data_IF_167219560851
#
_entry.id   IF_167219560851
#
_cell.length_a   1.000
_cell.length_b   1.000
_cell.length_c   1.000
_cell.angle_alpha   90.00
_cell.angle_beta   90.00
_cell.angle_gamma   90.00
#
_symmetry.space_group_name_H-M   'P 1'
#
loop_
_entity.id
_entity.type
_entity.pdbx_description
1 polymer ?
#
# COMPACT_ATOMS: atom_id res chain seq x y z
N UNK A 1 17.74 7.92 3.39
CA UNK A 1 16.90 7.39 2.54
C UNK A 1 15.89 8.95 3.26
N UNK A 2 15.59 9.54 1.55
CA UNK A 2 14.81 11.02 1.79
C UNK A 2 13.47 10.68 3.04
N UNK A 3 13.70 11.67 3.72
CA UNK A 3 11.76 11.81 4.63
C UNK A 3 10.61 11.58 3.23
N UNK A 4 9.93 10.73 4.13
CA UNK A 4 8.36 10.85 3.16
C UNK A 4 7.09 11.21 3.77
N UNK A 5 6.57 11.73 3.51
CA UNK A 5 5.40 11.85 3.92
C UNK A 5 4.41 10.54 3.90
N UNK A 6 3.55 10.50 5.09
CA UNK A 6 2.44 9.65 4.88
C UNK A 6 1.03 10.03 4.87
N UNK A 7 0.34 8.90 3.93
CA UNK A 7 -1.02 9.56 3.81
C UNK A 7 -2.12 8.02 3.87
N UNK A 8 -3.14 8.74 4.54
CA UNK A 8 -4.39 7.03 5.03
C UNK A 8 -5.32 7.73 4.09
N UNK A 9 -5.94 7.21 3.25
CA UNK A 9 -6.39 6.97 2.39
C UNK A 9 -8.00 5.84 2.76
N UNK A 10 -8.63 5.97 3.52
CA UNK A 10 -10.26 4.93 3.81
C UNK A 10 -10.06 4.62 2.28
N UNK A 11 -10.42 5.29 1.27
CA UNK A 11 -10.23 4.99 -0.44
C UNK A 11 -9.26 5.44 -1.15
N UNK A 12 -8.68 4.58 -1.68
CA UNK A 12 -8.14 4.95 -2.81
C UNK A 12 -8.23 5.70 -3.65
N UNK A 13 -10.07 5.98 -4.10
CA UNK A 13 -10.09 7.14 -4.76
C UNK A 13 -9.90 8.42 -4.43
N UNK A 14 -9.50 9.00 -3.05
CA UNK A 14 -8.63 10.03 -2.48
C UNK A 14 -7.65 10.04 -2.86
N UNK A 15 -6.61 9.43 -3.59
CA UNK A 15 -5.37 9.81 -4.20
C UNK A 15 -5.80 10.98 -5.18
N UNK A 16 -4.67 11.79 -4.50
CA UNK A 16 -4.18 12.76 -6.11
C UNK A 16 -2.78 13.55 -5.70
N UNK A 17 -2.57 14.48 -6.36
CA UNK A 17 -1.31 15.05 -6.22
C UNK A 17 -0.33 15.35 -5.29
N UNK A 18 -1.11 15.16 -4.00
CA UNK A 18 -0.19 15.71 -2.99
C UNK A 18 0.17 14.49 -2.28
N UNK A 19 -0.30 13.09 -2.91
CA UNK A 19 0.18 11.76 -2.71
C UNK A 19 1.77 11.48 -3.24
N UNK A 20 1.60 12.84 -4.00
CA UNK A 20 3.00 12.09 -5.15
C UNK A 20 4.73 11.97 -4.23
N UNK A 21 5.34 10.75 -4.61
CA UNK A 21 6.40 10.39 -3.95
C UNK A 21 6.24 10.32 -1.80
N UNK A 22 5.16 10.08 -1.53
CA UNK A 22 4.86 9.63 -0.47
C UNK A 22 4.44 8.26 -0.27
N UNK A 23 4.12 7.66 0.61
CA UNK A 23 3.91 6.31 1.47
C UNK A 23 2.12 6.62 1.58
N UNK A 24 1.30 5.59 0.96
CA UNK A 24 0.07 5.43 1.03
C UNK A 24 -0.55 4.18 2.19
N UNK A 25 -0.92 4.55 2.82
CA UNK A 25 -1.88 3.49 3.40
C UNK A 25 -3.10 3.31 3.36
N UNK A 26 -3.84 2.85 2.34
CA UNK A 26 -4.92 2.44 1.66
C UNK A 26 -6.22 1.67 2.46
N UNK A 27 -7.40 1.78 2.68
CA UNK A 27 -8.37 1.38 3.03
C UNK A 27 -9.11 0.50 2.08
N UNK A 28 -8.42 0.31 1.27
CA UNK A 28 -9.23 -0.12 -0.55
C UNK A 28 -8.22 -2.06 -0.02
N UNK A 29 -8.81 -2.24 -0.96
CA UNK A 29 -8.08 -4.03 -1.29
C UNK A 29 -7.39 -3.50 -2.50
N UNK A 30 -6.44 -4.74 -2.81
CA UNK A 30 -5.48 -4.73 -3.72
C UNK A 30 -5.82 -5.42 -5.03
N UNK A 31 -7.26 -4.53 -5.35
CA UNK A 31 -8.25 -5.46 -7.01
C UNK A 31 -7.67 -4.42 -8.06
N UNK A 32 -7.59 -4.98 -9.09
CA UNK A 32 -8.11 -3.89 -10.29
C UNK A 32 -8.54 -2.77 -10.11
N UNK A 33 -9.73 -2.39 -10.02
CA UNK A 33 -10.82 -1.39 -9.96
C UNK A 33 -9.52 -0.49 -8.81
N UNK A 34 -9.13 -0.51 -7.66
CA UNK A 34 -8.76 0.32 -6.89
C UNK A 34 -7.10 0.53 -7.34
N UNK A 35 -6.38 0.02 -7.82
CA UNK A 35 -5.10 -0.35 -8.98
C UNK A 35 -5.15 1.19 -9.84
N UNK A 36 -6.16 1.11 -10.52
CA UNK A 36 -6.69 1.96 -11.95
C UNK A 36 -6.29 3.11 -11.19
N UNK A 37 -6.88 3.52 -10.10
CA UNK A 37 -6.72 5.30 -9.49
C UNK A 37 -5.13 5.56 -9.43
N UNK A 38 -4.58 4.36 -9.05
CA UNK A 38 -2.89 4.72 -8.35
C UNK A 38 -2.33 4.92 -9.93
N UNK A 39 -2.37 4.14 -10.98
CA UNK A 39 -2.65 4.03 -12.54
C UNK A 39 -2.31 5.33 -13.08
N UNK A 40 -3.84 6.23 -12.59
CA UNK A 40 -4.39 6.93 -13.45
C UNK A 40 -3.83 8.20 -12.98
N UNK A 41 -3.25 8.71 -11.25
CA UNK A 41 -2.79 9.35 -10.78
C UNK A 41 -1.92 10.33 -11.35
N UNK A 42 -2.15 11.92 -11.40
CA UNK A 42 -1.42 12.60 -12.09
C UNK A 42 0.28 12.66 -11.87
N UNK A 43 0.44 12.10 -10.50
CA UNK A 43 1.51 11.66 -9.71
C UNK A 43 1.62 10.72 -8.89
N UNK A 44 2.83 10.17 -8.81
CA UNK A 44 2.97 8.61 -8.47
C UNK A 44 3.36 8.91 -7.27
N UNK A 45 2.75 8.01 -6.01
CA UNK A 45 3.39 7.57 -4.56
C UNK A 45 4.48 6.67 -5.01
N UNK A 46 5.39 6.76 -3.88
CA UNK A 46 6.46 6.22 -3.68
C UNK A 46 6.46 4.46 -3.38
N UNK A 47 5.31 4.62 -2.48
CA UNK A 47 4.78 2.89 -2.31
C UNK A 47 3.28 3.44 -1.54
N UNK A 48 2.47 2.07 -1.79
CA UNK A 48 1.38 1.91 -1.34
C UNK A 48 1.22 0.49 -0.78
N UNK A 49 0.42 0.61 0.06
CA UNK A 49 -0.42 -0.34 1.16
C UNK A 49 -1.87 -0.91 0.65
N UNK A 50 -2.12 -2.10 0.30
CA UNK A 50 -3.61 -2.13 0.22
C UNK A 50 -4.15 -3.10 1.36
N UNK A 51 -5.48 -3.50 1.68
CA UNK A 51 -6.10 -5.03 1.99
C UNK A 51 -5.63 -6.24 1.53
N UNK A 52 -5.41 -7.01 1.54
CA UNK A 52 -5.11 -8.21 0.89
C UNK A 52 -6.45 -8.85 0.40
N UNK A 53 -7.89 -8.55 1.15
CA UNK A 53 -8.89 -8.83 1.09
C UNK A 53 -9.33 -10.74 0.69
N UNK A 54 -8.04 -11.30 1.27
CA UNK A 54 -8.11 -12.92 1.45
C UNK A 54 -7.31 -12.85 0.05
N UNK A 55 -7.33 -12.55 -0.44
CA UNK A 55 -6.24 -12.68 -2.14
C UNK A 55 -7.31 -13.18 -2.68
N UNK A 56 -8.40 -13.69 -2.63
CA UNK A 56 -9.56 -13.73 -3.82
C UNK A 56 -8.79 -14.63 -4.80
N UNK A 57 -10.30 -14.95 -6.05
CA UNK A 57 -9.99 -16.27 -6.59
C UNK A 57 -8.93 -15.37 -7.66
N UNK A 58 -8.12 -16.22 -8.34
CA UNK A 58 -6.99 -15.93 -9.11
C UNK A 58 -6.01 -15.31 -8.77
N UNK A 59 -5.98 -14.82 -7.07
CA UNK A 59 -5.42 -13.41 -6.74
C UNK A 59 -5.80 -12.42 -6.97
N UNK A 60 -7.15 -11.89 -7.32
CA UNK A 60 -8.29 -10.78 -7.53
C UNK A 60 -7.69 -9.72 -6.38
N UNK A 61 -7.73 -9.80 -4.90
CA UNK A 61 -7.21 -8.83 -4.07
C UNK A 61 -6.08 -8.46 -4.22
N UNK A 62 -4.70 -9.07 -4.99
CA UNK A 62 -3.63 -8.61 -4.77
C UNK A 62 -3.20 -8.25 -6.03
N UNK A 63 -4.30 -8.26 -6.98
CA UNK A 63 -3.22 -7.82 -8.59
C UNK A 63 -2.46 -6.14 -8.28
N UNK A 64 -2.72 -5.34 -7.86
CA UNK A 64 -1.89 -4.29 -7.42
C UNK A 64 -0.37 -4.52 -7.37
N UNK A 65 0.04 -6.03 -6.77
CA UNK A 65 0.99 -5.87 -6.75
C UNK A 65 1.68 -6.12 -8.63
N UNK A 66 1.70 -6.65 -8.98
CA UNK A 66 2.04 -6.95 -10.38
C UNK A 66 2.06 -5.34 -11.54
N UNK A 67 0.78 -4.80 -11.48
CA UNK A 67 0.59 -4.30 -11.59
C UNK A 67 1.24 -2.59 -11.53
N UNK A 68 1.44 -2.25 -9.94
CA UNK A 68 2.24 -1.23 -9.82
C UNK A 68 3.85 -1.60 -9.59
N UNK A 69 4.62 -3.10 -9.85
CA UNK A 69 5.67 -3.05 -10.20
C UNK A 69 6.04 -2.97 -11.55
N UNK A 70 5.32 -3.15 -12.21
CA UNK A 70 5.43 -2.86 -14.10
C UNK A 70 5.93 -1.35 -14.27
N UNK A 71 5.45 -0.31 -12.99
CA UNK A 71 5.80 0.95 -13.61
C UNK A 71 6.53 1.18 -12.12
N UNK A 72 7.18 0.30 -11.54
CA UNK A 72 7.82 1.02 -10.93
C UNK A 72 7.55 1.25 -9.28
N UNK A 73 6.45 1.38 -9.16
CA UNK A 73 5.70 1.67 -7.80
C UNK A 73 5.81 0.33 -6.63
N UNK A 74 6.29 1.03 -5.11
CA UNK A 74 6.76 -0.19 -4.33
C UNK A 74 5.16 -0.56 -3.71
N UNK A 75 4.61 -1.63 -3.76
CA UNK A 75 3.33 -2.14 -3.22
C UNK A 75 3.44 -3.28 -2.73
N UNK A 76 2.50 -3.32 -1.15
CA UNK A 76 2.38 -4.67 -0.80
C UNK A 76 0.95 -4.31 -0.39
N UNK A 77 0.55 -5.87 0.30
CA UNK A 77 -0.91 -6.03 0.99
C UNK A 77 -0.56 -6.13 2.70
N UNK A 78 -1.64 -5.79 3.54
CA UNK A 78 -1.85 -6.08 4.68
C UNK A 78 -2.96 -6.72 5.14
N UNK A 79 -3.18 -7.90 5.75
CA UNK A 79 -3.95 -9.22 6.46
C UNK A 79 -5.19 -8.71 6.33
N UNK A 80 -6.34 -8.65 6.01
CA UNK A 80 -7.84 -8.36 6.14
C UNK A 80 -8.06 -8.91 7.89
N UNK A 81 -7.98 -10.38 8.02
CA UNK A 81 -7.71 -10.61 9.72
C UNK A 81 -7.33 -9.66 10.63
N UNK A 82 -6.24 -8.92 10.10
CA UNK A 82 -5.05 -8.07 11.15
C UNK A 82 -5.80 -6.82 11.10
N UNK A 83 -6.65 -6.15 9.91
CA UNK A 83 -7.20 -4.95 9.83
C UNK A 83 -8.34 -4.66 8.89
N UNK A 84 -9.24 -3.59 9.44
CA UNK A 84 -10.46 -3.78 8.70
C UNK A 84 -10.22 -3.18 7.24
N UNK A 85 -10.85 -3.50 6.44
CA UNK A 85 -11.11 -2.93 5.13
C UNK A 85 -11.91 -1.85 5.11
N UNK A 86 -11.74 -0.33 4.51
CA UNK A 86 -12.38 0.73 4.52
C UNK A 86 -11.56 1.55 5.72
N UNK A 87 -10.22 1.36 6.03
CA UNK A 87 -10.08 1.68 7.73
C UNK A 87 -8.29 1.70 7.51
N UNK A 88 -8.13 3.01 6.79
CA UNK A 88 -6.92 3.02 6.77
C UNK A 88 -6.05 3.19 7.86
N UNK A 89 -6.60 4.03 8.78
CA UNK A 89 -5.98 3.78 10.51
C UNK A 89 -5.50 2.71 11.34
N UNK A 90 -6.57 1.67 10.83
CA UNK A 90 -6.56 0.34 11.46
C UNK A 90 -5.54 -0.18 10.25
N UNK A 91 -5.52 0.05 9.26
CA UNK A 91 -4.36 -0.69 8.53
C UNK A 91 -2.99 -0.44 8.90
N UNK A 92 -3.06 0.75 9.36
CA UNK A 92 -1.69 1.47 9.73
C UNK A 92 -1.01 0.50 11.42
N UNK A 93 -2.00 1.30 11.77
CA UNK A 93 -1.62 0.59 12.73
C UNK A 93 -1.80 -1.26 13.36
N UNK A 94 -2.90 -1.70 13.16
CA UNK A 94 -2.64 -3.54 13.29
C UNK A 94 -2.58 -3.87 12.13
N UNK A 95 -2.36 -3.72 10.70
CA UNK A 95 -1.93 -4.26 9.56
C UNK A 95 -0.85 -4.79 9.28
N UNK A 96 -1.12 -6.40 9.55
CA UNK A 96 0.10 -7.32 9.33
C UNK A 96 0.92 -7.44 7.49
N UNK A 97 1.92 -7.58 7.33
CA UNK A 97 2.26 -7.22 5.62
C UNK A 97 2.23 -8.42 5.33
N UNK A 98 1.07 -9.01 4.24
CA UNK A 98 1.22 -10.66 3.67
C UNK A 98 1.65 -10.61 2.39
N UNK A 99 2.14 -9.86 1.26
CA UNK A 99 2.64 -9.86 0.20
C UNK A 99 3.12 -8.79 -0.20
N UNK A 100 3.99 -8.78 -1.53
CA UNK A 100 5.04 -7.59 -1.84
C UNK A 100 5.88 -7.70 -2.72
N UNK A 101 5.64 -6.55 -3.63
CA UNK A 101 6.32 -6.80 -5.08
C UNK A 101 7.92 -6.26 -4.86
N UNK A 102 8.58 -6.72 -5.95
CA UNK A 102 10.35 -6.49 -5.93
C UNK A 102 10.16 -5.32 -5.27
N UNK A 103 9.77 -4.08 -6.09
CA UNK A 103 10.15 -2.60 -5.64
C UNK A 103 10.08 -2.65 -4.51
N UNK A 104 8.92 -2.99 -3.71
CA UNK A 104 8.67 -2.90 -1.83
C UNK A 104 9.66 -3.75 -1.22
N UNK A 105 10.20 -4.99 -1.74
CA UNK A 105 11.21 -6.01 -1.14
C UNK A 105 12.64 -5.25 -1.16
N UNK A 106 12.21 -4.70 -2.34
CA UNK A 106 13.78 -4.23 -2.90
C UNK A 106 14.10 -2.78 -1.10
N UNK A 107 13.04 -1.67 -1.11
CA UNK A 107 12.95 -0.86 -0.49
C UNK A 107 12.86 -1.33 1.23
N UNK A 108 12.83 -2.40 1.19
CA UNK A 108 12.83 -3.08 2.76
C UNK A 108 11.60 -3.50 3.63
N UNK A 109 10.51 -3.63 2.64
CA UNK A 109 9.14 -4.24 3.37
C UNK A 109 9.56 -5.46 3.02
N UNK A 110 8.70 -6.48 4.12
CA UNK A 110 8.76 -7.52 4.60
C UNK A 110 7.84 -8.62 4.56
N UNK A 111 7.01 -9.76 4.43
CA UNK A 111 5.67 -10.18 4.89
C UNK A 111 6.10 -10.54 6.18
N UNK A 112 4.87 -10.18 6.93
CA UNK A 112 4.89 -10.84 8.56
C UNK A 112 5.35 -9.31 9.54
N UNK A 113 5.53 -8.33 8.57
CA UNK A 113 6.27 -7.03 10.00
C UNK A 113 5.08 -6.57 9.68
N UNK A 114 4.83 -5.18 10.26
CA UNK A 114 3.57 -4.71 11.16
C UNK A 114 4.02 -3.42 9.80
N UNK A 115 2.49 -3.17 9.58
CA UNK A 115 2.33 -1.83 8.12
C UNK A 115 3.19 -0.86 8.54
N UNK A 116 3.03 -0.57 10.24
CA UNK A 116 3.73 0.89 10.83
C UNK A 116 4.93 0.79 10.52
N UNK A 117 5.76 -0.21 10.68
CA UNK A 117 7.17 -0.68 10.74
C UNK A 117 7.92 -0.77 9.00
N UNK A 118 6.92 -1.03 8.47
CA UNK A 118 7.08 -0.98 6.82
C UNK A 118 7.63 0.49 6.56
N UNK A 119 6.06 1.09 6.91
CA UNK A 119 5.85 2.37 6.56
C UNK A 119 7.38 3.68 6.85
N UNK A 120 7.89 2.83 8.34
CA UNK A 120 8.92 3.89 9.20
C UNK A 120 10.10 3.43 7.89
N UNK A 121 10.32 1.83 7.47
CA UNK A 121 11.32 1.36 7.17
C UNK A 121 11.63 2.11 5.44
N UNK A 122 10.65 3.12 5.03
CA UNK A 122 10.56 3.27 3.74
C UNK A 122 10.68 4.87 4.04
N UNK A 123 10.86 5.34 5.15
CA UNK A 123 11.12 6.99 5.23
C UNK A 123 10.53 8.05 5.81
N UNK A 124 9.02 7.04 6.01
CA UNK A 124 8.06 8.08 7.30
C UNK A 124 8.74 8.26 8.65
N UNK A 125 8.76 9.03 8.89
CA UNK A 125 9.10 9.72 10.24
C UNK A 125 7.32 9.96 10.92
N UNK A 126 7.76 9.61 11.98
CA UNK A 126 6.74 9.72 13.23
C UNK A 126 6.49 11.10 13.52
N UNK A 127 5.40 11.63 13.68
CA UNK A 127 5.22 13.47 14.34
C UNK A 127 4.94 12.72 15.95
#
# INVERSE_FOLDING_TARGET
MPARALHLLDTITAIDEGCAGGVVVSGSHGGVSSTGFVLGAPARPFAVFFNDAGVGKERAGIVALELLEAIGVACATYSHDSARIGDARDGLQNGVVTHVNAPAAAAGVRVGQAVRDAAQALGVHSQ
#
